data_IF_144133674164
#
_entry.id   IF_144133674164
#
_cell.length_a   1.000
_cell.length_b   1.000
_cell.length_c   1.000
_cell.angle_alpha   90.00
_cell.angle_beta   90.00
_cell.angle_gamma   90.00
#
_symmetry.space_group_name_H-M   'P 1'
#
loop_
_entity.id
_entity.type
_entity.pdbx_description
1 polymer ?
#
# COMPACT_ATOMS: atom_id res chain seq x y z
N UNK A 1 -20.99 15.58 24.70
CA UNK A 1 -21.28 15.65 26.44
C UNK A 1 -20.22 15.19 26.95
N UNK A 2 -19.19 15.89 26.71
CA UNK A 2 -17.87 15.27 27.64
C UNK A 2 -17.63 15.33 28.71
N UNK A 3 -18.03 14.20 29.73
CA UNK A 3 -17.88 13.96 31.02
C UNK A 3 -16.80 13.88 31.76
N UNK A 4 -16.44 15.34 32.39
CA UNK A 4 -15.27 15.62 33.39
C UNK A 4 -15.51 14.95 34.74
N UNK A 5 -14.76 13.93 35.37
CA UNK A 5 -14.23 13.60 36.72
C UNK A 5 -13.20 13.67 37.00
N UNK A 6 -12.99 14.99 37.70
CA UNK A 6 -11.78 15.03 38.56
C UNK A 6 -10.76 15.98 38.10
N UNK A 7 -11.06 17.03 37.09
CA UNK A 7 -10.15 17.82 36.89
C UNK A 7 -9.73 19.40 38.05
N UNK A 8 -8.66 19.58 38.16
CA UNK A 8 -8.41 21.25 38.74
C UNK A 8 -9.09 21.83 38.06
N UNK A 9 -9.50 23.50 38.50
CA UNK A 9 -9.61 24.52 37.67
C UNK A 9 -8.47 25.30 36.59
N UNK A 10 -7.38 24.49 37.21
CA UNK A 10 -6.43 24.85 35.63
C UNK A 10 -6.38 24.31 34.72
N UNK A 11 -6.64 22.86 35.12
CA UNK A 11 -6.96 22.28 33.97
C UNK A 11 -7.95 21.81 33.31
N UNK A 12 -9.42 22.02 34.36
CA UNK A 12 -10.72 22.14 33.35
C UNK A 12 -10.61 23.44 32.34
N UNK A 13 -9.48 24.73 32.78
CA UNK A 13 -9.84 25.87 31.35
C UNK A 13 -8.65 25.29 30.34
N UNK A 14 -7.44 24.67 30.63
CA UNK A 14 -6.73 23.92 29.33
C UNK A 14 -7.57 22.90 28.59
N UNK A 15 -8.65 22.12 29.17
CA UNK A 15 -9.41 21.36 28.30
C UNK A 15 -9.94 22.05 27.41
N UNK A 16 -11.02 22.90 28.14
CA UNK A 16 -11.84 24.20 27.31
C UNK A 16 -11.30 24.80 25.78
N UNK A 17 -9.91 24.74 26.09
CA UNK A 17 -9.03 25.72 25.50
C UNK A 17 -8.23 24.80 24.42
N UNK A 18 -8.15 23.65 24.54
CA UNK A 18 -7.53 22.08 23.74
C UNK A 18 -9.11 21.88 22.88
N UNK A 19 -10.59 21.96 23.43
CA UNK A 19 -11.85 21.60 22.74
C UNK A 19 -12.19 22.72 21.93
N UNK A 20 -12.09 23.83 22.12
CA UNK A 20 -11.91 24.90 21.46
C UNK A 20 -10.82 24.75 20.23
N UNK A 21 -10.47 24.66 20.38
CA UNK A 21 -8.95 24.31 18.94
C UNK A 21 -9.04 22.88 18.66
N UNK A 22 -9.91 21.81 18.92
CA UNK A 22 -9.81 20.96 18.34
C UNK A 22 -11.01 21.48 17.10
N UNK A 23 -12.46 22.13 17.90
CA UNK A 23 -13.37 22.53 16.64
C UNK A 23 -12.61 23.52 15.84
N UNK A 24 -11.87 24.29 16.25
CA UNK A 24 -10.74 25.29 14.88
C UNK A 24 -10.07 24.18 14.19
N UNK A 25 -9.40 23.66 14.69
CA UNK A 25 -8.84 22.61 13.17
C UNK A 25 -10.16 21.66 12.18
N UNK A 26 -10.89 21.60 12.45
CA UNK A 26 -12.53 21.41 11.74
C UNK A 26 -13.00 22.49 10.28
N UNK A 27 -12.51 23.99 10.97
CA UNK A 27 -13.04 25.11 10.09
C UNK A 27 -12.54 25.23 8.27
N UNK A 28 -13.33 25.54 7.78
CA UNK A 28 -13.14 26.30 6.61
C UNK A 28 -12.03 27.03 6.45
N UNK A 29 -12.10 27.87 7.77
CA UNK A 29 -10.49 28.88 7.40
C UNK A 29 -9.72 28.33 7.64
N UNK A 30 -8.43 28.61 6.79
CA UNK A 30 -7.27 27.65 6.69
C UNK A 30 -6.04 28.54 8.16
N UNK A 31 -6.83 29.91 8.12
CA UNK A 31 -6.05 30.87 9.41
C UNK A 31 -6.46 30.22 10.40
N UNK A 32 -7.83 30.01 10.73
CA UNK A 32 -8.03 29.26 12.25
C UNK A 32 -7.54 27.56 12.59
N UNK A 33 -7.39 27.16 11.65
CA UNK A 33 -6.51 26.09 11.33
C UNK A 33 -5.33 25.81 11.82
N UNK A 34 -4.89 26.83 10.92
CA UNK A 34 -2.89 27.00 11.42
C UNK A 34 -2.91 27.72 12.58
N UNK A 35 -4.02 28.54 13.39
CA UNK A 35 -3.88 29.23 14.41
C UNK A 35 -3.79 27.47 15.63
N UNK A 36 -5.27 27.20 15.77
CA UNK A 36 -4.93 25.81 16.30
C UNK A 36 -4.16 25.04 16.70
N UNK A 37 -2.98 24.34 15.76
CA UNK A 37 -2.20 23.42 15.39
C UNK A 37 -1.05 24.25 16.00
N UNK A 38 -0.56 25.92 15.66
CA UNK A 38 0.56 26.13 16.67
C UNK A 38 -0.09 26.17 18.15
N UNK A 39 -1.28 26.47 18.78
CA UNK A 39 -1.66 26.23 20.41
C UNK A 39 -1.43 25.23 20.52
N UNK A 40 -2.39 24.35 20.39
CA UNK A 40 -1.97 22.93 20.39
C UNK A 40 -0.26 21.91 20.13
N UNK A 41 0.20 22.56 19.49
CA UNK A 41 2.33 22.48 19.62
C UNK A 41 2.81 22.92 20.77
N UNK A 42 1.90 24.42 21.12
CA UNK A 42 2.90 25.13 22.15
C UNK A 42 2.64 24.51 24.02
N UNK A 43 1.16 23.72 23.93
CA UNK A 43 0.59 23.28 24.83
C UNK A 43 1.21 21.41 24.99
N UNK A 44 1.95 21.04 23.96
CA UNK A 44 2.81 19.74 24.05
C UNK A 44 2.33 18.53 24.26
N UNK A 45 2.50 17.80 25.20
CA UNK A 45 2.06 16.03 24.88
C UNK A 45 0.74 16.40 26.13
N UNK A 46 0.37 17.38 26.61
CA UNK A 46 -0.61 17.28 27.99
C UNK A 46 -1.93 17.44 26.87
N UNK A 47 -1.80 17.97 25.28
CA UNK A 47 -3.52 18.01 24.73
C UNK A 47 -3.50 16.12 24.55
N UNK A 48 -2.81 15.32 24.24
CA UNK A 48 -2.66 14.00 23.74
C UNK A 48 -3.54 13.14 24.44
N UNK A 49 -3.95 13.53 25.40
CA UNK A 49 -5.53 12.34 26.71
C UNK A 49 -6.60 13.22 25.81
N UNK A 50 -6.37 14.48 25.79
CA UNK A 50 -8.08 15.39 25.43
C UNK A 50 -8.42 14.87 24.23
N UNK A 51 -7.47 15.06 22.76
CA UNK A 51 -6.97 14.51 21.73
C UNK A 51 -7.26 12.97 21.49
N UNK A 52 -7.04 11.95 22.59
CA UNK A 52 -7.77 10.37 22.21
C UNK A 52 -9.05 10.42 22.67
N UNK A 53 -9.47 10.82 23.79
CA UNK A 53 -10.53 11.29 23.93
C UNK A 53 -11.63 11.56 23.19
N UNK A 54 -11.21 13.07 22.04
CA UNK A 54 -11.99 13.57 21.25
C UNK A 54 -11.78 12.54 19.41
N UNK A 55 -10.79 11.60 20.05
CA UNK A 55 -11.05 10.00 18.69
C UNK A 55 -12.72 9.31 19.00
N UNK A 56 -13.20 9.49 19.79
CA UNK A 56 -14.26 8.51 20.50
C UNK A 56 -15.58 9.83 20.29
N UNK A 57 -15.49 10.90 19.78
CA UNK A 57 -16.87 12.18 19.76
C UNK A 57 -17.90 10.99 18.58
N UNK A 58 -18.72 11.67 18.87
CA UNK A 58 -20.44 10.93 18.39
C UNK A 58 -20.07 11.95 17.03
N UNK A 59 -19.49 13.25 16.95
CA UNK A 59 -19.10 14.41 15.57
C UNK A 59 -18.59 13.66 14.77
N UNK A 60 -18.42 12.74 13.34
CA UNK A 60 -17.12 12.91 12.75
C UNK A 60 -16.15 13.87 12.41
N UNK A 61 -16.80 15.23 12.47
CA UNK A 61 -15.81 16.04 12.33
C UNK A 61 -15.20 16.27 13.49
N UNK A 62 -15.21 16.03 15.02
CA UNK A 62 -14.81 16.33 15.95
C UNK A 62 -13.37 14.92 16.10
N UNK A 63 -13.77 13.78 15.48
CA UNK A 63 -12.95 12.63 15.35
C UNK A 63 -11.87 12.86 14.52
N UNK A 64 -12.51 13.37 12.77
CA UNK A 64 -11.45 13.60 12.02
C UNK A 64 -10.56 15.02 12.61
N UNK A 65 -10.75 16.12 12.96
CA UNK A 65 -9.89 16.96 13.75
C UNK A 65 -9.19 16.43 14.92
N UNK A 66 -9.40 15.44 16.02
CA UNK A 66 -8.78 14.94 16.73
C UNK A 66 -7.59 14.17 16.00
N UNK A 67 -7.77 13.39 15.02
CA UNK A 67 -6.72 12.38 14.77
C UNK A 67 -5.60 13.19 13.36
N UNK A 68 -6.17 14.73 13.10
CA UNK A 68 -5.31 15.55 12.04
C UNK A 68 -4.77 16.12 13.53
N UNK A 69 -4.74 16.10 14.78
CA UNK A 69 -4.25 17.35 15.89
C UNK A 69 -3.06 16.14 15.97
N UNK A 70 -3.17 14.69 16.30
CA UNK A 70 -2.35 14.00 16.82
C UNK A 70 -1.35 13.64 16.11
N UNK A 71 -1.46 13.72 14.70
CA UNK A 71 -0.64 13.51 13.39
C UNK A 71 0.15 14.84 13.37
N UNK A 72 -0.17 16.20 13.26
CA UNK A 72 0.33 17.21 13.19
C UNK A 72 1.35 17.64 14.21
N UNK A 73 0.72 17.16 15.27
CA UNK A 73 1.88 17.05 17.02
C UNK A 73 3.56 16.59 16.50
N UNK A 74 3.29 15.64 16.07
CA UNK A 74 4.12 15.00 15.88
C UNK A 74 4.78 13.88 16.88
N UNK A 75 3.95 13.53 18.35
CA UNK A 75 4.15 13.06 19.21
C UNK A 75 4.07 11.99 19.11
N UNK A 76 5.33 11.11 19.22
CA UNK A 76 5.80 9.66 19.01
C UNK A 76 5.18 8.79 19.92
N UNK A 77 3.93 9.07 20.80
CA UNK A 77 3.15 8.73 21.91
C UNK A 77 2.23 7.61 21.60
N UNK A 78 2.97 6.28 22.42
CA UNK A 78 2.04 4.99 21.97
C UNK A 78 0.64 4.74 22.20
N UNK A 79 -0.30 5.54 23.37
CA UNK A 79 -1.50 5.80 23.75
C UNK A 79 -2.23 6.35 22.06
N UNK A 80 -1.73 7.52 21.83
CA UNK A 80 -1.75 7.92 20.88
C UNK A 80 -2.31 6.92 19.32
N UNK A 81 -0.66 6.58 19.30
CA UNK A 81 -0.95 5.65 18.26
C UNK A 81 -1.68 4.42 18.18
N UNK A 82 -2.48 3.87 19.53
CA UNK A 82 -2.92 3.01 19.65
C UNK A 82 -4.51 3.33 19.50
N UNK A 83 -4.65 4.18 19.79
CA UNK A 83 -5.69 4.96 19.63
C UNK A 83 -6.27 5.56 17.80
N UNK A 84 -5.28 5.78 17.81
CA UNK A 84 -5.39 6.55 16.12
C UNK A 84 -5.48 5.43 15.28
N UNK A 85 -4.85 4.05 15.78
CA UNK A 85 -4.78 2.49 14.72
C UNK A 85 -6.42 1.70 15.17
N UNK A 86 -7.22 1.68 16.52
CA UNK A 86 -8.11 1.75 16.64
C UNK A 86 -9.26 2.15 15.73
N UNK A 87 -9.08 3.91 15.44
CA UNK A 87 -10.02 4.40 14.60
C UNK A 87 -9.71 4.35 13.02
N UNK A 88 -8.66 3.30 12.52
CA UNK A 88 -8.17 3.11 11.20
C UNK A 88 -9.58 2.12 10.71
N UNK A 89 -10.38 1.65 11.57
CA UNK A 89 -11.64 1.10 11.17
C UNK A 89 -13.33 1.73 11.13
N UNK A 90 -12.93 3.27 11.88
CA UNK A 90 -14.14 4.15 11.65
C UNK A 90 -15.37 4.20 11.05
N UNK A 91 -16.53 3.80 10.92
CA UNK A 91 -18.09 4.11 10.55
C UNK A 91 -17.57 5.49 9.55
N UNK A 92 -17.20 6.15 9.75
CA UNK A 92 -16.95 7.16 8.44
C UNK A 92 -15.84 7.25 7.99
N UNK A 93 -16.25 7.50 6.54
CA UNK A 93 -14.59 7.37 5.60
C UNK A 93 -13.62 8.10 5.92
N UNK A 94 -13.78 9.33 6.21
CA UNK A 94 -13.52 10.51 6.52
C UNK A 94 -12.50 10.52 7.91
N UNK A 95 -13.25 10.04 8.71
CA UNK A 95 -12.10 9.71 9.73
C UNK A 95 -11.12 9.21 9.47
N UNK A 96 -11.26 7.82 8.86
CA UNK A 96 -10.69 6.89 8.30
C UNK A 96 -9.42 7.17 7.72
N UNK A 97 -9.07 7.99 6.98
CA UNK A 97 -8.42 8.68 6.23
C UNK A 97 -7.91 9.74 6.67
N UNK A 98 -8.09 10.33 7.04
CA UNK A 98 -7.24 11.35 8.06
C UNK A 98 -6.40 10.95 9.13
N UNK A 99 -7.21 9.58 9.63
CA UNK A 99 -6.58 8.58 10.89
C UNK A 99 -5.28 7.97 10.48
N UNK A 100 -5.31 7.53 8.99
CA UNK A 100 -4.39 7.00 8.09
C UNK A 100 -3.44 8.32 7.84
N UNK A 101 -3.02 9.26 7.89
CA UNK A 101 -2.81 10.41 8.01
C UNK A 101 -1.89 10.70 8.62
N UNK A 102 -2.37 10.68 10.00
CA UNK A 102 -1.94 10.97 11.09
C UNK A 102 -0.90 9.85 11.53
N UNK A 103 -1.09 8.56 11.12
CA UNK A 103 -0.20 7.33 11.70
C UNK A 103 1.09 7.32 10.18
N UNK A 104 0.89 7.79 9.47
CA UNK A 104 1.95 8.39 8.53
C UNK A 104 2.43 9.07 9.02
N UNK A 105 2.11 10.15 9.21
CA UNK A 105 2.88 11.32 10.20
C UNK A 105 3.86 11.21 10.96
N UNK A 106 3.29 10.48 12.27
CA UNK A 106 4.17 9.68 13.72
C UNK A 106 4.89 7.98 13.39
N UNK A 107 4.49 7.43 11.84
CA UNK A 107 5.39 6.30 12.14
C UNK A 107 5.27 5.01 12.57
N UNK A 108 5.89 4.05 12.48
CA UNK A 108 5.40 2.71 12.71
C UNK A 108 5.16 2.66 14.50
N UNK A 109 4.70 2.00 14.69
CA UNK A 109 3.80 1.89 16.04
C UNK A 109 4.85 0.37 16.73
N UNK A 110 5.37 0.60 17.91
CA UNK A 110 5.96 -0.79 18.53
C UNK A 110 4.81 -1.96 17.69
N UNK A 111 5.80 -3.09 17.49
CA UNK A 111 5.32 -4.54 17.30
C UNK A 111 4.42 -5.09 18.00
N UNK A 112 4.19 -4.87 19.24
CA UNK A 112 3.33 -5.35 20.14
C UNK A 112 1.62 -4.93 19.44
N UNK A 113 2.03 -3.37 19.53
CA UNK A 113 0.54 -3.07 19.53
C UNK A 113 -0.17 -3.11 18.27
N UNK A 114 1.05 -2.84 17.02
CA UNK A 114 0.75 -3.44 15.55
C UNK A 114 0.15 -4.84 15.38
N UNK A 115 0.96 -5.54 15.89
CA UNK A 115 0.13 -7.11 15.92
C UNK A 115 -1.97 -7.14 16.52
N UNK A 116 -1.51 -6.49 18.01
CA UNK A 116 -2.80 -6.55 18.17
C UNK A 116 -3.87 -5.79 17.25
N UNK A 117 -3.77 -4.54 16.97
CA UNK A 117 -4.62 -3.92 16.04
C UNK A 117 -4.55 -5.25 14.82
N UNK A 118 -3.62 -5.27 14.00
CA UNK A 118 -3.83 -6.41 13.05
C UNK A 118 -5.10 -7.75 13.60
N UNK A 119 -4.52 -8.19 14.72
CA UNK A 119 -5.79 -9.33 14.86
C UNK A 119 -7.16 -9.08 15.14
N UNK A 120 -7.42 -7.78 16.02
CA UNK A 120 -8.37 -7.20 16.00
C UNK A 120 -9.36 -6.67 14.67
N UNK A 121 -8.35 -6.31 13.56
CA UNK A 121 -9.01 -6.02 12.59
C UNK A 121 -9.06 -7.16 11.52
N UNK A 122 -8.64 -8.48 11.35
CA UNK A 122 -8.92 -9.84 11.02
C UNK A 122 -9.96 -10.18 11.30
N UNK A 123 -10.86 -9.98 12.54
CA UNK A 123 -11.73 -10.50 13.82
C UNK A 123 -13.16 -9.74 12.84
N UNK A 124 -12.83 -8.12 12.83
CA UNK A 124 -14.00 -8.04 12.62
C UNK A 124 -14.00 -7.60 10.72
N UNK A 125 -13.18 -7.42 10.10
CA UNK A 125 -13.85 -8.76 8.87
C UNK A 125 -14.93 -9.42 8.56
N UNK A 126 -15.27 -10.04 9.79
CA UNK A 126 -16.41 -10.93 10.07
C UNK A 126 -17.55 -10.66 10.43
N UNK A 127 -17.38 -8.90 10.75
CA UNK A 127 -18.71 -7.93 11.61
C UNK A 127 -19.62 -8.66 11.15
N UNK A 128 -20.89 -8.02 11.52
CA UNK A 128 -22.60 -8.30 10.37
C UNK A 128 -22.66 -6.66 9.81
N UNK A 129 -22.28 -5.52 10.48
CA UNK A 129 -22.46 -4.15 9.77
C UNK A 129 -21.28 -4.50 8.77
N UNK A 130 -21.47 -4.05 7.46
CA UNK A 130 -20.53 -3.83 6.29
C UNK A 130 -19.55 -2.55 6.79
N UNK A 131 -20.26 -1.71 7.09
CA UNK A 131 -19.28 -0.87 7.66
C UNK A 131 -18.15 -0.74 8.43
N UNK A 132 -18.04 -2.04 9.53
CA UNK A 132 -17.37 -2.42 10.65
C UNK A 132 -16.46 -3.20 9.23
N UNK A 133 -16.67 -3.70 8.68
CA UNK A 133 -16.20 -4.75 7.65
C UNK A 133 -15.31 -3.98 6.33
N UNK A 134 -15.83 -3.22 5.67
CA UNK A 134 -14.96 -2.43 5.27
C UNK A 134 -13.96 -1.48 5.70
N UNK A 135 -14.60 -1.00 7.06
CA UNK A 135 -13.33 -0.34 7.68
C UNK A 135 -12.15 -0.91 7.99
N UNK A 136 -12.32 -2.53 8.67
CA UNK A 136 -11.32 -3.36 8.71
C UNK A 136 -10.47 -3.55 7.64
N UNK A 137 -11.28 -3.47 6.49
CA UNK A 137 -10.45 -3.71 5.01
C UNK A 137 -9.47 -2.41 4.38
N UNK A 138 -9.96 -1.81 4.93
CA UNK A 138 -9.25 -0.38 4.88
C UNK A 138 -8.06 -0.51 5.87
N UNK A 139 -8.34 -0.69 7.25
CA UNK A 139 -7.54 -0.35 7.96
C UNK A 139 -6.23 -1.80 7.90
N UNK A 140 -6.55 -3.06 7.14
CA UNK A 140 -5.37 -3.26 6.88
C UNK A 140 -4.60 -3.21 5.58
N UNK A 141 -5.43 -2.82 4.56
CA UNK A 141 -4.83 -1.62 3.22
C UNK A 141 -3.56 -0.68 3.76
N UNK A 142 -4.21 -0.17 4.74
CA UNK A 142 -3.21 1.25 5.48
C UNK A 142 -2.08 0.65 5.73
N UNK A 143 -2.51 -0.58 6.53
CA UNK A 143 -0.87 -1.57 7.23
C UNK A 143 0.11 -2.13 6.53
N UNK A 144 -0.41 -2.08 5.15
CA UNK A 144 0.55 -2.59 3.55
C UNK A 144 1.00 -4.22 4.38
N UNK A 145 2.46 -4.11 4.41
CA UNK A 145 2.79 -5.57 4.30
C UNK A 145 2.59 -6.20 5.43
N UNK A 146 2.56 -5.47 6.75
CA UNK A 146 2.63 -5.57 8.39
C UNK A 146 1.13 -6.53 8.13
N UNK A 147 0.18 -6.30 7.05
CA UNK A 147 -1.04 -6.80 7.46
C UNK A 147 -1.16 -8.27 6.51
N UNK A 148 0.10 -8.93 6.29
CA UNK A 148 0.24 -10.05 5.66
C UNK A 148 -0.36 -11.47 6.21
N UNK A 149 -0.65 -11.16 7.65
CA UNK A 149 -1.27 -12.14 8.44
C UNK A 149 -2.86 -12.34 8.05
N UNK A 150 -3.50 -11.22 7.50
CA UNK A 150 -4.87 -11.19 7.31
C UNK A 150 -5.02 -11.34 5.64
N UNK A 151 -3.96 -12.07 5.42
CA UNK A 151 -4.39 -12.52 3.35
C UNK A 151 -5.34 -13.37 3.29
N UNK A 152 -5.72 -14.62 4.34
CA UNK A 152 -6.72 -15.44 3.81
C UNK A 152 -8.23 -14.75 3.98
N UNK A 153 -8.35 -14.13 5.21
CA UNK A 153 -9.38 -13.37 5.63
C UNK A 153 -9.64 -12.47 4.18
N UNK A 154 -8.91 -11.31 4.28
CA UNK A 154 -9.03 -10.52 2.77
C UNK A 154 -9.19 -11.38 1.37
N UNK A 155 -8.59 -12.60 1.14
CA UNK A 155 -9.20 -13.31 -0.04
C UNK A 155 -10.69 -14.14 0.14
N UNK A 156 -10.69 -14.16 0.90
CA UNK A 156 -12.49 -14.31 1.58
C UNK A 156 -13.52 -13.21 1.38
N UNK A 157 -12.92 -12.26 2.02
CA UNK A 157 -14.17 -10.90 1.47
C UNK A 157 -13.90 -10.57 -0.21
N UNK A 158 -13.31 -10.80 -1.10
CA UNK A 158 -13.44 -11.07 -2.47
C UNK A 158 -14.92 -11.42 -2.55
N UNK A 159 -15.32 -12.05 -1.65
CA UNK A 159 -16.16 -12.75 -2.07
C UNK A 159 -17.91 -12.10 -1.10
N UNK A 160 -17.71 -10.82 -0.67
CA UNK A 160 -18.55 -10.37 0.37
C UNK A 160 -19.71 -9.92 -0.44
N UNK A 161 -20.76 -10.17 0.16
CA UNK A 161 -22.16 -9.73 -0.22
C UNK A 161 -22.39 -7.79 0.09
N UNK A 162 -21.60 -7.17 0.09
CA UNK A 162 -21.46 -5.56 -0.11
C UNK A 162 -20.37 -5.44 -1.33
N UNK A 163 -20.14 -4.72 -1.96
CA UNK A 163 -19.17 -4.50 -3.22
C UNK A 163 -18.51 -3.32 -2.77
N UNK A 164 -18.41 -2.47 -1.80
CA UNK A 164 -17.51 -2.00 -1.43
C UNK A 164 -16.53 -2.90 -0.47
N UNK A 165 -16.99 -3.37 0.45
CA UNK A 165 -15.85 -4.58 1.17
C UNK A 165 -15.15 -5.31 -0.02
N UNK A 166 -15.84 -5.94 -0.77
CA UNK A 166 -15.28 -6.73 -2.13
C UNK A 166 -14.37 -5.76 -2.64
N UNK A 167 -14.23 -4.33 -3.12
CA UNK A 167 -13.56 -3.77 -3.70
C UNK A 167 -12.64 -3.09 -2.59
N UNK A 168 -12.71 -2.71 -1.69
CA UNK A 168 -11.71 -2.39 -0.35
C UNK A 168 -10.10 -3.26 -0.17
N UNK A 169 -11.00 -5.02 -0.33
CA UNK A 169 -10.38 -6.34 0.03
C UNK A 169 -9.28 -6.16 -1.08
N UNK A 170 -10.17 -6.06 -2.40
CA UNK A 170 -8.93 -6.25 -3.22
C UNK A 170 -7.76 -5.13 -3.48
N UNK A 171 -8.54 -4.02 -3.08
CA UNK A 171 -6.87 -2.68 -2.56
C UNK A 171 -5.84 -2.76 -1.98
N UNK A 172 -6.70 -3.84 -0.66
CA UNK A 172 -5.85 -4.12 0.83
C UNK A 172 -5.14 -4.87 0.17
N UNK A 173 -5.40 -6.16 -0.52
CA UNK A 173 -4.20 -7.17 -0.92
C UNK A 173 -3.63 -6.81 -1.83
N UNK A 174 -4.15 -5.46 -2.67
CA UNK A 174 -3.03 -4.88 -3.31
C UNK A 174 -1.97 -4.41 -2.67
N UNK A 175 -2.28 -3.59 -1.60
CA UNK A 175 -1.08 -2.64 -0.77
C UNK A 175 -0.39 -3.39 0.02
N UNK A 176 -0.88 -4.67 0.77
CA UNK A 176 -0.15 -5.97 1.10
C UNK A 176 1.10 -6.53 0.11
N UNK A 177 0.68 -6.06 -0.76
CA UNK A 177 1.57 -6.56 -2.05
C UNK A 177 2.26 -8.12 -2.23
N UNK A 178 3.40 -8.38 -2.28
CA UNK A 178 4.09 -9.43 -2.75
C UNK A 178 3.70 -10.54 -1.61
N UNK A 179 3.48 -10.48 0.04
CA UNK A 179 2.60 -11.53 0.30
C UNK A 179 1.58 -11.88 -0.13
N UNK A 180 0.79 -11.35 -0.68
CA UNK A 180 -0.54 -11.67 -0.90
C UNK A 180 -0.76 -12.23 -2.60
N UNK A 181 0.50 -12.40 -3.06
CA UNK A 181 0.65 -13.07 -4.40
C UNK A 181 0.61 -14.49 -4.41
N UNK A 182 1.16 -15.35 -3.94
CA UNK A 182 0.74 -16.85 -4.10
C UNK A 182 -1.23 -17.03 -3.13
N UNK A 183 -1.70 -16.45 -2.65
CA UNK A 183 -3.05 -16.68 -2.53
C UNK A 183 -3.99 -15.91 -3.35
N UNK A 184 -3.78 -14.77 -3.96
CA UNK A 184 -4.20 -14.12 -5.30
C UNK A 184 -4.03 -14.93 -6.51
N UNK A 185 -2.56 -15.70 -6.56
CA UNK A 185 -2.21 -16.59 -7.92
C UNK A 185 -3.59 -18.00 -7.78
N UNK A 186 -3.52 -18.44 -6.33
CA UNK A 186 -4.97 -19.28 -5.70
C UNK A 186 -6.15 -19.04 -6.45
N UNK A 187 -6.10 -17.72 -5.97
CA UNK A 187 -7.90 -17.16 -6.22
C UNK A 187 -8.16 -16.72 -7.26
N UNK A 188 -7.28 -17.40 -9.02
CA UNK A 188 -7.41 -17.15 -10.18
C UNK A 188 -8.27 -17.92 -10.99
N UNK A 189 -8.12 -19.46 -9.63
CA UNK A 189 -8.66 -20.52 -10.17
C UNK A 189 -10.23 -20.93 -9.33
N UNK A 190 -10.45 -20.00 -8.41
CA UNK A 190 -11.60 -19.71 -7.61
C UNK A 190 -13.04 -20.04 -8.58
N UNK A 191 -14.02 -21.01 -7.90
CA UNK A 191 -15.36 -21.20 -8.78
C UNK A 191 -15.91 -19.82 -9.08
N UNK A 192 -15.77 -18.81 -8.11
CA UNK A 192 -16.51 -17.51 -8.09
C UNK A 192 -15.96 -16.60 -9.03
N UNK A 193 -16.79 -15.79 -10.11
CA UNK A 193 -16.28 -15.34 -11.19
C UNK A 193 -15.26 -13.91 -10.84
N UNK A 194 -16.16 -13.37 -9.67
CA UNK A 194 -16.03 -12.13 -9.37
C UNK A 194 -14.45 -12.20 -8.10
N UNK A 195 -14.46 -13.24 -7.63
CA UNK A 195 -13.32 -13.43 -7.15
C UNK A 195 -11.91 -14.02 -8.10
N UNK A 196 -12.34 -14.62 -9.41
CA UNK A 196 -11.15 -14.58 -10.32
C UNK A 196 -10.77 -13.21 -10.80
N UNK A 197 -12.00 -11.89 -11.08
CA UNK A 197 -11.74 -10.77 -11.66
C UNK A 197 -10.82 -9.97 -10.59
N UNK A 198 -11.33 -9.80 -9.06
CA UNK A 198 -10.65 -9.13 -8.87
C UNK A 198 -8.86 -9.55 -7.80
N UNK A 199 -9.10 -10.69 -7.54
CA UNK A 199 -7.72 -11.41 -7.73
C UNK A 199 -6.86 -10.92 -8.87
N UNK A 200 -7.33 -11.04 -10.01
CA UNK A 200 -6.40 -10.68 -11.35
C UNK A 200 -6.14 -8.81 -11.31
N UNK A 201 -7.25 -8.45 -10.91
CA UNK A 201 -6.88 -7.05 -11.09
C UNK A 201 -6.22 -6.99 -9.85
N UNK A 202 -5.96 -7.01 -8.54
CA UNK A 202 -4.90 -7.19 -7.64
C UNK A 202 -3.76 -7.61 -8.16
N UNK A 203 -3.77 -8.51 -8.96
CA UNK A 203 -1.98 -8.93 -9.03
C UNK A 203 -1.36 -8.24 -10.09
N UNK A 204 -2.22 -8.33 -11.21
CA UNK A 204 -1.89 -7.04 -12.41
C UNK A 204 -1.32 -5.46 -11.72
N UNK A 205 -2.03 -5.56 -10.68
CA UNK A 205 -1.20 -3.91 -10.05
C UNK A 205 0.04 -4.12 -9.06
N UNK A 206 0.18 -5.44 -8.51
CA UNK A 206 1.30 -5.68 -7.61
C UNK A 206 2.45 -5.77 -8.63
N UNK A 207 2.12 -6.96 -9.93
CA UNK A 207 3.33 -7.14 -10.85
C UNK A 207 3.79 -5.92 -11.90
N UNK A 208 3.07 -4.84 -12.15
CA UNK A 208 2.97 -3.63 -12.74
C UNK A 208 3.95 -3.01 -11.71
N UNK A 209 3.72 -2.58 -10.57
CA UNK A 209 4.56 -2.15 -9.47
C UNK A 209 6.14 -2.68 -9.49
N UNK A 210 6.76 -4.41 -9.47
CA UNK A 210 7.23 -4.74 -9.43
C UNK A 210 8.63 -4.54 -10.21
N UNK A 211 7.98 -4.72 -12.44
CA UNK A 211 8.69 -4.21 -13.28
C UNK A 211 9.37 -3.19 -12.95
N UNK A 212 8.53 -1.59 -12.17
CA UNK A 212 9.89 -0.42 -12.70
C UNK A 212 11.04 -0.63 -11.03
N UNK A 213 10.19 -1.51 -9.87
CA UNK A 213 11.16 -1.39 -8.50
C UNK A 213 12.54 -2.25 -9.04
N UNK A 214 12.17 -3.40 -10.25
CA UNK A 214 12.96 -4.34 -10.47
C UNK A 214 14.26 -3.70 -11.09
N UNK A 215 13.36 -2.67 -11.98
CA UNK A 215 14.37 -1.96 -13.08
C UNK A 215 15.32 -1.16 -12.26
N UNK A 216 15.16 -0.06 -11.72
CA UNK A 216 15.24 0.38 -10.55
C UNK A 216 16.66 0.50 -10.03
N UNK A 217 16.21 -1.30 -9.25
CA UNK A 217 17.37 -1.27 -8.42
C UNK A 217 18.27 -2.59 -9.36
N UNK A 218 18.35 -3.41 -10.16
CA UNK A 218 19.43 -3.15 -11.24
C UNK A 218 20.35 -2.22 -11.50
N UNK A 219 19.97 -1.41 -12.67
CA UNK A 219 20.38 0.04 -12.75
C UNK A 219 21.53 0.45 -11.38
N UNK A 220 20.54 0.33 -9.96
CA UNK A 220 21.38 0.99 -9.03
C UNK A 220 22.38 0.03 -9.02
N UNK A 221 21.96 -1.49 -8.81
CA UNK A 221 23.65 -2.38 -8.70
C UNK A 221 24.51 -2.15 -9.95
N UNK A 222 24.20 -2.02 -11.44
CA UNK A 222 25.39 -1.81 -12.38
C UNK A 222 25.87 0.23 -11.71
N UNK A 223 25.29 0.73 -11.39
CA UNK A 223 26.18 2.09 -10.96
C UNK A 223 26.81 1.38 -10.49
N UNK A 224 26.47 0.92 -8.82
CA UNK A 224 27.59 0.96 -7.93
C UNK A 224 28.87 -0.03 -8.34
N UNK A 225 28.61 -1.40 -9.24
CA UNK A 225 29.70 -2.36 -9.59
C UNK A 225 30.46 -1.37 -10.39
N UNK A 226 30.56 -0.31 -11.19
CA UNK A 226 30.90 0.31 -12.03
C UNK A 226 31.57 1.71 -11.46
N UNK A 227 31.33 2.04 -9.92
CA UNK A 227 31.72 3.10 -9.20
C UNK A 227 33.07 2.05 -8.56
N UNK A 228 32.21 0.56 -8.23
CA UNK A 228 33.24 -0.37 -7.18
C UNK A 228 34.82 -0.66 -8.04
N UNK A 229 34.74 -0.43 -9.24
CA UNK A 229 35.80 -0.69 -10.08
C UNK A 229 36.07 0.67 -10.32
N UNK A 230 35.73 1.75 -10.76
CA UNK A 230 36.30 3.16 -10.46
C UNK A 230 37.03 3.60 -9.44
N UNK A 231 36.73 2.77 -8.43
CA UNK A 231 37.33 2.98 -7.38
C UNK A 231 38.34 2.35 -6.68
N UNK A 232 38.52 1.01 -7.12
CA UNK A 232 39.59 -0.16 -7.06
C UNK A 232 41.29 0.38 -8.33
N UNK A 233 42.25 0.81 -7.84
CA UNK A 233 43.32 0.90 -8.60
C UNK A 233 43.66 -0.16 -9.11
N UNK A 234 43.54 -0.38 -10.57
CA UNK A 234 43.80 -1.36 -11.08
C UNK A 234 45.81 -1.49 -11.19
N UNK A 235 46.30 -2.40 -10.15
CA UNK A 235 47.66 -2.68 -10.44
C UNK A 235 47.84 -4.08 -11.56
N UNK A 236 47.70 -3.42 -12.62
CA UNK A 236 47.83 -3.84 -14.16
C UNK A 236 49.08 -3.72 -14.23
N UNK A 237 50.09 -3.91 -14.07
CA UNK A 237 51.83 -3.99 -14.51
C UNK A 237 51.51 -4.40 -16.41
N UNK A 238 51.67 -3.36 -17.00
CA UNK A 238 52.46 -3.23 -18.08
C UNK A 238 53.92 -3.73 -17.90
N UNK A 239 54.39 -4.52 -18.30
CA UNK A 239 55.66 -4.37 -18.74
C UNK A 239 56.07 -5.57 -20.29
N UNK A 240 56.04 -4.40 -21.06
CA UNK A 240 56.76 -4.19 -21.96
C UNK A 240 58.62 -4.47 -21.85
N UNK A 241 59.33 -5.19 -22.31
CA UNK A 241 60.65 -5.16 -22.69
C UNK A 241 61.08 -6.31 -23.91
N UNK A 242 61.51 -5.56 -24.89
CA UNK A 242 62.40 -6.28 -25.85
C UNK A 242 63.97 -6.33 -26.14
N UNK A 243 64.21 -7.52 -26.02
CA UNK A 243 65.51 -7.76 -27.04
C UNK A 243 66.71 -8.90 -26.67
N UNK A 244 66.90 -9.07 -27.86
CA UNK A 244 67.78 -10.57 -28.21
C UNK A 244 67.59 -11.73 -28.50
N UNK A 245 67.27 -12.45 -30.05
CA UNK A 245 67.64 -13.17 -30.87
C UNK A 245 69.33 -13.63 -30.75
N UNK A 246 69.76 -14.95 -31.04
CA UNK A 246 69.60 -15.80 -32.27
C UNK A 246 68.86 -17.24 -31.89
N UNK A 247 68.94 -17.79 -33.17
CA UNK A 247 68.67 -19.06 -33.47
C UNK A 247 70.08 -19.94 -32.81
N UNK A 248 69.33 -21.48 -33.83
CA UNK A 248 69.11 -22.09 -34.55
C UNK A 248 68.65 -23.55 -34.69
N UNK A 249 67.56 -23.96 -35.34
CA UNK A 249 67.30 -25.38 -36.04
C UNK A 249 65.98 -26.52 -34.99
N UNK A 250 65.11 -26.63 -35.91
CA UNK A 250 64.76 -28.20 -35.60
C UNK A 250 63.31 -28.32 -36.24
N UNK A 251 62.72 -28.88 -37.21
CA UNK A 251 61.80 -29.64 -38.01
C UNK A 251 60.37 -29.79 -37.26
N UNK A 252 59.27 -29.44 -38.23
CA UNK A 252 58.72 -29.75 -39.49
C UNK A 252 57.08 -29.75 -39.41
N UNK A 253 56.38 -29.08 -40.62
CA UNK A 253 55.51 -28.81 -40.57
C UNK A 253 54.27 -30.13 -41.13
N UNK A 254 53.01 -29.94 -40.29
CA UNK A 254 52.20 -30.67 -41.07
C UNK A 254 50.48 -29.87 -40.97
N UNK A 255 50.28 -29.76 -42.26
CA UNK A 255 48.83 -29.69 -42.20
C UNK A 255 48.53 -30.47 -43.12
N UNK A 256 46.75 -30.37 -43.90
CA UNK A 256 45.63 -29.80 -43.26
C UNK A 256 44.59 -30.65 -43.42
N UNK A 257 43.49 -29.84 -43.55
CA UNK A 257 42.25 -30.97 -44.08
C UNK A 257 40.70 -31.70 -43.56
N UNK A 258 39.27 -31.44 -43.68
CA UNK A 258 38.84 -30.93 -44.64
C UNK A 258 37.26 -30.43 -44.00
N UNK A 259 36.53 -29.80 -44.67
CA UNK A 259 35.66 -29.15 -44.92
C UNK A 259 34.50 -29.83 -45.14
N UNK A 260 33.22 -29.13 -45.51
CA UNK A 260 32.11 -28.61 -45.09
C UNK A 260 30.88 -28.96 -45.40
N UNK A 261 29.68 -28.29 -45.17
CA UNK A 261 28.42 -28.10 -45.77
C UNK A 261 26.95 -28.97 -45.42
N UNK A 262 25.84 -28.81 -45.52
CA UNK A 262 25.00 -27.48 -45.29
C UNK A 262 23.69 -27.49 -44.96
N UNK A 263 23.15 -26.36 -44.67
CA UNK A 263 21.59 -26.19 -44.37
C UNK A 263 20.49 -26.77 -45.41
N UNK A 264 19.07 -26.67 -44.87
CA UNK A 264 18.18 -25.49 -45.61
C UNK A 264 16.94 -25.03 -44.52
N UNK A 265 16.24 -24.55 -44.61
CA UNK A 265 14.91 -24.00 -44.72
C UNK A 265 13.69 -24.14 -44.09
N UNK A 266 12.70 -23.36 -43.43
CA UNK A 266 11.45 -23.30 -43.43
C UNK A 266 10.52 -22.33 -42.67
N UNK A 267 10.63 -20.40 -42.73
CA UNK A 267 10.17 -19.93 -42.03
C UNK A 267 8.72 -19.89 -42.74
N UNK A 268 7.57 -19.94 -42.36
CA UNK A 268 5.70 -19.59 -42.66
C UNK A 268 5.37 -18.34 -42.22
N UNK A 269 4.70 -17.66 -42.35
CA UNK A 269 3.77 -16.84 -40.69
C UNK A 269 2.12 -16.84 -41.81
N UNK A 270 1.65 -16.96 -41.05
CA UNK A 270 0.40 -17.04 -40.94
C UNK A 270 -0.59 -15.96 -40.98
N UNK A 271 -1.27 -15.54 -41.94
CA UNK A 271 -2.29 -14.27 -42.08
C UNK A 271 -3.65 -14.91 -41.70
N UNK A 272 -4.87 -14.36 -41.05
CA UNK A 272 -6.27 -14.68 -40.41
C UNK A 272 -7.07 -14.23 -41.70
N UNK A 273 -7.98 -15.09 -41.80
CA UNK A 273 -9.17 -14.78 -43.05
C UNK A 273 -10.95 -14.34 -41.69
N UNK A 274 -10.90 -12.98 -42.42
CA UNK A 274 -12.30 -12.53 -41.75
C UNK A 274 -13.74 -12.99 -42.39
N UNK A 275 -14.72 -12.87 -42.02
CA UNK A 275 -15.77 -13.43 -42.76
C UNK A 275 -16.68 -13.00 -41.85
N UNK A 276 -17.76 -11.55 -42.22
CA UNK A 276 -18.85 -11.42 -41.62
C UNK A 276 -20.29 -12.55 -42.19
N UNK A 277 -21.01 -12.87 -40.93
CA UNK A 277 -22.61 -12.45 -41.44
C UNK A 277 -23.56 -11.85 -40.57
N UNK A 278 -24.68 -11.42 -40.94
CA UNK A 278 -25.42 -10.07 -40.27
C UNK A 278 -26.64 -10.93 -39.79
N UNK A 279 -27.14 -10.27 -38.67
CA UNK A 279 -28.66 -10.56 -37.88
C UNK A 279 -29.78 -10.53 -38.95
N UNK A 280 -31.43 -10.41 -38.92
CA UNK A 280 -31.67 -10.19 -37.24
C UNK A 280 -33.02 -10.36 -36.88
N UNK A 281 -33.93 -9.85 -35.86
CA UNK A 281 -35.25 -9.63 -35.29
C UNK A 281 -35.47 -10.45 -33.67
N UNK A 282 -35.55 -9.83 -33.25
CA UNK A 282 -36.84 -8.50 -32.99
C UNK A 282 -37.77 -8.76 -31.86
N UNK A 283 -38.28 -7.74 -30.98
CA UNK A 283 -39.56 -7.19 -30.33
C UNK A 283 -38.49 -6.90 -28.71
N UNK A 284 -38.84 -5.41 -28.36
CA UNK A 284 -39.67 -4.84 -28.24
C UNK A 284 -40.91 -4.93 -27.26
N UNK A 285 -40.18 -4.29 -25.51
CA UNK A 285 -41.83 -3.77 -24.87
C UNK A 285 -41.49 -3.49 -23.74
N UNK A 286 -41.19 -2.41 -23.20
CA UNK A 286 -41.75 -1.37 -22.05
C UNK A 286 -43.48 -1.54 -22.13
N UNK A 287 -44.06 -1.08 -21.02
CA UNK A 287 -44.13 -0.08 -19.99
C UNK A 287 -44.44 -0.69 -18.51
N UNK A 288 -44.77 0.31 -17.92
CA UNK A 288 -44.56 1.67 -16.73
C UNK A 288 -44.57 1.48 -15.53
N UNK A 289 -43.99 2.69 -14.56
CA UNK A 289 -44.23 3.36 -13.46
C UNK A 289 -45.80 3.12 -12.89
N UNK A 290 -46.09 2.87 -11.50
CA UNK A 290 -46.87 3.51 -11.05
C UNK A 290 -46.09 4.13 -9.71
N UNK A 291 -46.79 5.04 -9.78
CA UNK A 291 -46.41 6.31 -8.05
C UNK A 291 -47.74 5.69 -7.55
N UNK A 292 -47.60 5.45 -6.54
CA UNK A 292 -48.11 6.13 -5.15
C UNK A 292 -47.16 5.76 -3.79
#
# INVERSE_FOLDING_TARGET
MLLLMGTTATQATATAEVITKIQELGSDNRQHRLAAVKVLKQMGSTVVPVLVEALEDPDPAIRRSAAYGLGVMGLQDSHAIAALLSHLKDPDPAVRMDVAVALQQLGPASDQIQKTAIADFIEALNHEDKAVREGATFALGTLGKEAAPAVPQLIAALKDSDEEVRISAAIALRRIGSPAVPALTKALTDADMQVRTKAAFALGKIESALIPAMTAALENSDRQLHQNVAKSPEKTTNRRVEANRPFPVGSQPIRPNTSPSPSPRGSQPIRPNSSLRRSPGGGSAYPPNQQI
#
